data_IF_499759783214
#
_entry.id   IF_499759783214
#
_cell.length_a   1.000
_cell.length_b   1.000
_cell.length_c   1.000
_cell.angle_alpha   90.00
_cell.angle_beta   90.00
_cell.angle_gamma   90.00
#
_symmetry.space_group_name_H-M   'P 1'
#
loop_
_entity.id
_entity.type
_entity.pdbx_description
1 polymer ?
#
# COMPACT_ATOMS: atom_id res chain seq x y z
N UNK A 1 -14.58 29.57 21.80
CA UNK A 1 -13.64 30.05 21.06
C UNK A 1 -12.83 29.09 19.90
N UNK A 2 -13.51 29.43 18.71
CA UNK A 2 -13.47 29.00 17.46
C UNK A 2 -12.13 28.85 17.01
N UNK A 3 -11.49 27.86 16.82
CA UNK A 3 -9.99 27.58 16.81
C UNK A 3 -10.28 27.83 15.10
N UNK A 4 -9.92 28.70 14.73
CA UNK A 4 -10.15 28.73 12.88
C UNK A 4 -8.63 27.89 12.57
N UNK A 5 -8.96 26.78 11.34
CA UNK A 5 -7.84 26.71 10.73
C UNK A 5 -7.02 27.29 10.38
N UNK A 6 -6.10 27.76 10.59
CA UNK A 6 -5.25 28.58 9.71
C UNK A 6 -4.05 27.95 9.41
N UNK A 7 -4.16 27.97 7.94
CA UNK A 7 -3.11 26.88 6.74
C UNK A 7 -2.17 27.76 6.85
N UNK A 8 -0.74 28.17 7.27
CA UNK A 8 0.18 28.42 6.99
C UNK A 8 1.32 27.23 5.96
N UNK A 9 1.02 27.61 4.41
CA UNK A 9 1.62 26.25 3.57
C UNK A 9 2.43 27.25 2.85
N UNK A 10 3.52 26.22 2.35
CA UNK A 10 4.29 26.41 1.12
C UNK A 10 3.61 25.87 0.25
N UNK A 11 3.70 25.44 -1.29
CA UNK A 11 3.63 24.38 -2.31
C UNK A 11 4.32 23.47 -2.28
N UNK A 12 3.68 21.91 -2.21
CA UNK A 12 4.49 21.23 -1.54
C UNK A 12 5.85 20.34 -2.80
N UNK A 13 5.93 21.67 -3.37
CA UNK A 13 6.87 21.13 -5.17
C UNK A 13 6.47 19.59 -5.17
N UNK A 14 5.57 18.77 -5.26
CA UNK A 14 5.45 17.31 -5.90
C UNK A 14 5.80 17.19 -7.28
N UNK A 15 6.38 16.53 -7.50
CA UNK A 15 6.47 16.21 -8.95
C UNK A 15 5.07 15.32 -9.37
N UNK A 16 5.23 15.29 -10.89
CA UNK A 16 4.71 13.50 -11.41
C UNK A 16 4.84 12.40 -11.12
N UNK A 17 5.63 11.98 -10.09
CA UNK A 17 6.07 10.98 -9.42
C UNK A 17 5.31 10.58 -8.51
N UNK A 18 5.33 10.86 -7.38
CA UNK A 18 4.56 11.03 -6.43
C UNK A 18 3.18 10.02 -6.49
N UNK A 19 2.18 10.85 -7.58
CA UNK A 19 1.24 10.44 -8.02
C UNK A 19 1.35 8.58 -8.82
N UNK A 20 2.00 8.36 -9.42
CA UNK A 20 2.56 6.83 -9.75
C UNK A 20 3.19 6.00 -8.14
N UNK A 21 3.91 7.11 -7.31
CA UNK A 21 4.04 6.23 -6.24
C UNK A 21 2.66 5.76 -5.25
N UNK A 22 2.06 6.61 -4.99
CA UNK A 22 0.56 6.04 -4.74
C UNK A 22 -0.18 5.13 -5.20
N UNK A 23 0.19 5.35 -6.44
CA UNK A 23 -1.00 4.31 -7.46
C UNK A 23 -0.11 2.68 -7.50
N UNK A 24 1.32 2.76 -6.96
CA UNK A 24 1.98 1.38 -6.68
C UNK A 24 1.87 1.08 -5.65
N UNK A 25 2.35 1.92 -4.55
CA UNK A 25 1.97 1.40 -3.01
C UNK A 25 0.67 1.11 -2.88
N UNK A 26 -0.53 1.34 -3.29
CA UNK A 26 -1.57 0.84 -3.25
C UNK A 26 -1.72 0.03 -4.14
N UNK A 27 -1.23 -0.99 -5.35
CA UNK A 27 -1.26 -1.63 -5.95
C UNK A 27 -0.39 -2.86 -4.84
N UNK A 28 0.30 -2.52 -4.36
CA UNK A 28 1.09 -3.61 -3.83
C UNK A 28 0.86 -4.07 -2.32
N UNK A 29 0.11 -2.57 -1.47
CA UNK A 29 -0.74 -3.56 -0.43
C UNK A 29 -1.56 -4.23 -0.78
N UNK A 30 -2.70 -3.25 -1.87
CA UNK A 30 -3.93 -4.39 -2.03
C UNK A 30 -3.51 -5.87 -2.60
N UNK A 31 -2.58 -5.90 -3.25
CA UNK A 31 -2.18 -7.07 -4.23
C UNK A 31 -1.57 -8.15 -3.05
N UNK A 32 -1.02 -7.69 -2.04
CA UNK A 32 -0.63 -8.60 -0.46
C UNK A 32 -1.81 -8.93 -0.29
N UNK A 33 -2.77 -7.88 -0.14
CA UNK A 33 -3.85 -8.24 1.30
C UNK A 33 -4.81 -9.43 0.20
N UNK A 34 -5.06 -8.75 -0.90
CA UNK A 34 -6.02 -9.59 -1.95
C UNK A 34 -5.68 -11.55 -2.42
N UNK A 35 -4.44 -11.74 -2.19
CA UNK A 35 -3.44 -12.88 -2.61
C UNK A 35 -3.49 -13.94 -1.56
N UNK A 36 -3.33 -13.11 -0.01
CA UNK A 36 -3.29 -13.60 1.43
C UNK A 36 -4.69 -13.99 1.76
N UNK A 37 -6.07 -13.11 1.37
CA UNK A 37 -7.21 -13.51 1.73
C UNK A 37 -7.93 -14.67 0.95
N UNK A 38 -7.68 -14.92 -0.67
CA UNK A 38 -7.61 -16.06 -1.27
C UNK A 38 -6.71 -17.24 -0.68
N UNK A 39 -5.64 -16.97 0.00
CA UNK A 39 -5.45 -18.26 0.71
C UNK A 39 -5.79 -18.19 1.96
N UNK A 40 -6.07 -17.75 2.63
CA UNK A 40 -7.08 -17.85 3.89
C UNK A 40 -8.65 -18.17 3.76
N UNK A 41 -9.65 -17.53 2.50
CA UNK A 41 -10.91 -17.49 2.99
C UNK A 41 -10.95 -18.79 1.59
N UNK A 42 -10.06 -18.98 0.31
CA UNK A 42 -10.50 -19.58 -0.81
C UNK A 42 -10.23 -21.49 -0.60
N UNK A 43 -10.36 -21.99 -1.72
CA UNK A 43 -10.02 -22.92 -2.23
C UNK A 43 -8.65 -23.00 -2.50
N UNK A 44 -8.27 -24.81 -2.46
CA UNK A 44 -6.83 -24.74 -3.18
C UNK A 44 -7.23 -24.33 -4.97
N UNK A 45 -8.36 -24.19 -5.40
CA UNK A 45 -8.48 -23.42 -6.63
C UNK A 45 -8.02 -21.88 -6.79
N UNK A 46 -8.10 -21.18 -5.50
CA UNK A 46 -7.17 -19.83 -5.89
C UNK A 46 -6.13 -19.74 -5.77
N UNK A 47 -5.22 -20.67 -5.15
CA UNK A 47 -3.77 -20.74 -5.16
C UNK A 47 -3.35 -20.10 -6.52
N UNK A 48 -3.41 -20.64 -7.98
CA UNK A 48 -3.14 -19.84 -9.06
C UNK A 48 -3.44 -18.34 -8.91
N UNK A 49 -4.77 -17.57 -8.77
CA UNK A 49 -4.97 -16.38 -8.37
C UNK A 49 -3.90 -15.77 -7.11
N UNK A 50 -3.79 -16.44 -5.82
CA UNK A 50 -3.08 -15.58 -5.37
C UNK A 50 -1.70 -15.85 -5.32
N UNK A 51 -0.75 -16.32 -5.98
CA UNK A 51 0.49 -16.53 -6.65
C UNK A 51 0.71 -15.71 -7.72
N UNK A 52 -0.63 -15.19 -8.71
CA UNK A 52 -0.49 -13.81 -9.37
C UNK A 52 -0.53 -12.50 -8.72
N UNK A 53 -1.57 -12.64 -7.63
CA UNK A 53 -1.23 -11.30 -6.60
C UNK A 53 0.35 -11.37 -5.76
N UNK A 54 0.69 -12.08 -5.49
CA UNK A 54 2.18 -11.81 -4.50
C UNK A 54 3.15 -11.65 -6.13
N UNK A 55 3.01 -12.39 -7.05
CA UNK A 55 3.94 -11.30 -8.48
C UNK A 55 3.60 -9.92 -8.72
N UNK A 56 2.45 -9.59 -8.77
CA UNK A 56 2.27 -8.16 -9.11
C UNK A 56 2.84 -7.08 -7.72
N UNK A 57 2.87 -8.00 -6.63
CA UNK A 57 3.26 -7.14 -5.30
C UNK A 57 4.49 -7.35 -5.74
N UNK A 58 5.18 -7.89 -5.89
CA UNK A 58 6.76 -7.79 -5.63
C UNK A 58 7.49 -6.53 -6.56
N UNK A 59 7.20 -6.18 -8.14
CA UNK A 59 7.78 -5.21 -8.82
C UNK A 59 7.11 -4.07 -8.11
N UNK A 60 6.04 -3.55 -8.03
CA UNK A 60 5.19 -2.76 -7.52
C UNK A 60 5.77 -2.17 -6.10
N UNK A 61 6.54 -3.44 -5.42
CA UNK A 61 6.98 -2.53 -3.82
C UNK A 61 8.42 -2.11 -4.24
N UNK A 62 9.29 -2.91 -5.04
CA UNK A 62 10.49 -2.69 -6.01
C UNK A 62 10.47 -0.90 -6.79
N UNK A 63 9.82 -0.75 -7.20
CA UNK A 63 9.27 0.57 -8.06
C UNK A 63 9.17 1.61 -7.00
N UNK A 64 8.34 1.68 -5.90
CA UNK A 64 7.88 2.49 -4.84
C UNK A 64 9.35 3.44 -4.31
N UNK A 65 10.59 2.80 -3.58
CA UNK A 65 11.60 3.46 -3.65
C UNK A 65 12.06 4.29 -4.58
N UNK A 66 11.89 3.76 -5.51
CA UNK A 66 12.94 4.65 -6.90
C UNK A 66 11.51 5.58 -6.94
N UNK A 67 10.57 6.05 -7.31
CA UNK A 67 9.61 6.98 -7.57
C UNK A 67 9.62 7.97 -5.97
N UNK A 68 9.83 7.21 -5.04
CA UNK A 68 9.85 8.29 -4.09
C UNK A 68 11.42 9.09 -3.81
N UNK A 69 12.14 8.57 -4.29
CA UNK A 69 13.39 9.23 -4.12
C UNK A 69 13.85 9.96 -5.52
N UNK A 70 12.65 9.83 -6.51
CA UNK A 70 13.17 10.34 -7.59
C UNK A 70 12.33 11.63 -7.24
N UNK A 71 11.10 11.86 -6.24
CA UNK A 71 10.36 12.82 -6.11
C UNK A 71 11.11 14.06 -5.09
N UNK A 72 12.24 13.57 -4.37
CA UNK A 72 12.81 14.22 -3.43
C UNK A 72 13.67 15.19 -3.91
N UNK A 73 14.02 14.59 -5.51
CA UNK A 73 14.86 15.59 -6.17
C UNK A 73 16.10 14.59 -5.68
N UNK A 74 16.67 13.80 -5.42
CA UNK A 74 17.60 12.98 -4.78
C UNK A 74 18.09 11.72 -6.09
N UNK A 75 19.17 11.34 -6.37
CA UNK A 75 19.60 10.04 -6.96
C UNK A 75 18.91 9.07 -6.45
N UNK A 76 17.89 8.40 -7.53
CA UNK A 76 17.18 7.17 -7.08
C UNK A 76 18.09 6.06 -6.48
N UNK A 77 19.57 5.47 -6.04
CA UNK A 77 20.38 5.31 -5.21
C UNK A 77 20.03 5.61 -3.97
N UNK A 78 19.89 6.69 -3.48
CA UNK A 78 20.09 7.14 -2.06
C UNK A 78 18.91 6.62 -1.20
N UNK A 79 18.06 6.43 -1.57
CA UNK A 79 17.29 5.53 -0.83
C UNK A 79 17.74 5.13 0.64
N UNK A 80 18.37 4.48 0.85
CA UNK A 80 19.32 4.10 1.82
C UNK A 80 20.07 4.94 3.20
N UNK A 81 19.87 6.39 2.32
CA UNK A 81 20.13 7.54 3.13
C UNK A 81 18.52 8.03 4.30
N UNK A 82 17.45 7.58 3.89
CA UNK A 82 16.30 7.91 5.02
C UNK A 82 16.26 6.75 5.57
N UNK A 83 17.18 5.42 5.91
CA UNK A 83 17.30 4.58 6.82
C UNK A 83 18.86 5.06 8.09
N UNK A 84 19.51 5.58 7.12
CA UNK A 84 20.80 5.38 7.56
C UNK A 84 21.71 7.15 7.53
N UNK A 85 21.94 7.51 8.83
CA UNK A 85 22.25 8.76 8.38
C UNK A 85 24.03 8.60 8.52
N UNK A 86 24.34 9.08 7.42
CA UNK A 86 26.14 9.09 6.77
C UNK A 86 26.75 10.50 7.29
N UNK A 87 26.04 11.00 8.64
CA UNK A 87 26.48 12.60 8.38
C UNK A 87 27.89 12.61 9.20
N UNK A 88 29.46 13.15 8.71
CA UNK A 88 30.62 12.71 9.89
C UNK A 88 30.29 13.25 11.03
N UNK A 89 30.07 12.39 11.91
CA UNK A 89 30.15 12.35 13.43
C UNK A 89 28.88 12.24 13.58
N UNK A 90 28.05 11.59 13.28
CA UNK A 90 26.93 11.16 13.68
C UNK A 90 26.10 9.93 12.84
N UNK A 91 26.78 9.01 12.80
CA UNK A 91 26.17 8.22 11.67
C UNK A 91 26.03 7.19 12.91
N UNK A 92 24.59 6.55 12.19
CA UNK A 92 23.34 5.88 12.72
C UNK A 92 22.08 5.56 11.85
N UNK A 93 21.40 4.86 13.24
CA UNK A 93 20.38 4.32 12.50
C UNK A 93 19.14 5.93 12.71
N UNK A 94 18.51 6.62 11.18
CA UNK A 94 17.63 7.36 11.32
C UNK A 94 16.30 6.67 11.37
N UNK A 95 15.91 6.81 12.92
CA UNK A 95 14.08 5.67 12.91
C UNK A 95 13.40 6.85 13.84
N UNK A 96 12.81 8.16 13.61
CA UNK A 96 12.29 9.14 14.00
C UNK A 96 10.22 8.91 14.53
N UNK A 97 10.45 8.04 15.44
CA UNK A 97 8.92 7.16 15.91
C UNK A 97 7.98 8.37 15.47
N UNK A 98 8.23 10.13 15.96
CA UNK A 98 7.16 10.99 15.64
C UNK A 98 7.18 11.46 14.73
N UNK A 99 8.12 11.47 13.75
CA UNK A 99 7.62 11.62 12.20
C UNK A 99 7.29 10.25 11.15
N UNK A 100 6.28 10.53 10.84
CA UNK A 100 5.53 9.69 10.43
C UNK A 100 6.27 9.03 8.81
N UNK A 101 6.97 10.12 8.20
CA UNK A 101 7.87 9.85 7.18
C UNK A 101 9.12 8.81 7.53
N UNK A 102 9.89 9.16 8.70
CA UNK A 102 10.42 8.00 9.04
C UNK A 102 9.96 6.54 9.70
N UNK A 103 8.92 6.27 9.92
CA UNK A 103 8.12 5.26 10.31
C UNK A 103 7.72 4.31 8.99
N UNK A 104 7.34 5.11 7.99
CA UNK A 104 6.96 4.81 6.46
C UNK A 104 7.89 3.92 5.96
N UNK A 105 9.01 4.75 6.09
CA UNK A 105 10.78 4.18 4.89
C UNK A 105 10.86 2.67 5.87
N UNK A 106 10.68 2.70 7.45
CA UNK A 106 11.28 1.43 7.83
C UNK A 106 9.81 0.29 7.61
N UNK A 107 8.76 0.85 7.60
CA UNK A 107 7.65 -0.11 7.54
C UNK A 107 7.55 -0.39 5.59
N UNK A 108 8.30 0.31 4.47
CA UNK A 108 8.30 0.19 3.68
C UNK A 108 9.21 -1.65 3.57
N UNK A 109 10.75 -1.19 3.93
CA UNK A 109 11.56 -2.30 4.19
C UNK A 109 11.13 -3.63 4.85
N UNK A 110 10.16 -3.41 5.94
CA UNK A 110 9.64 -4.70 6.45
C UNK A 110 8.68 -4.89 5.34
N UNK A 111 7.99 -4.83 4.93
CA UNK A 111 6.66 -4.96 3.55
C UNK A 111 7.66 -5.53 2.52
N UNK A 112 8.91 -5.00 1.88
CA UNK A 112 9.94 -5.47 1.07
C UNK A 112 10.00 -6.97 1.40
N UNK A 113 10.53 -7.03 2.95
CA UNK A 113 10.61 -8.80 3.18
C UNK A 113 9.65 -9.44 3.05
N UNK A 114 8.40 -9.23 3.66
CA UNK A 114 7.36 -9.71 3.77
C UNK A 114 6.90 -10.49 2.08
N UNK A 115 6.93 -9.34 0.79
CA UNK A 115 6.56 -9.29 -0.14
C UNK A 115 7.79 -10.35 -1.31
N UNK A 116 8.78 -10.23 -0.74
CA UNK A 116 10.19 -10.89 -1.24
C UNK A 116 9.86 -12.36 -1.04
N UNK A 117 9.65 -12.70 0.22
CA UNK A 117 9.77 -13.71 0.85
C UNK A 117 8.23 -14.83 0.23
N UNK A 118 7.28 -14.12 0.33
CA UNK A 118 6.16 -14.58 -0.18
C UNK A 118 5.72 -14.43 -1.43
N UNK A 119 6.64 -14.25 -2.52
CA UNK A 119 6.90 -13.74 -4.12
C UNK A 119 7.55 -15.20 -4.45
N UNK A 120 9.07 -15.43 -3.46
CA UNK A 120 9.71 -16.50 -3.82
C UNK A 120 8.97 -17.59 -3.60
N UNK A 121 8.31 -18.15 -1.84
CA UNK A 121 7.72 -18.90 -1.88
C UNK A 121 6.42 -19.34 -2.54
N UNK A 122 5.40 -18.49 -3.71
CA UNK A 122 5.07 -18.83 -4.45
C UNK A 122 5.46 -19.23 -5.57
N UNK A 123 7.01 -18.68 -6.03
CA UNK A 123 7.30 -19.42 -6.97
C UNK A 123 7.96 -20.97 -7.20
N UNK A 124 8.49 -21.25 -5.36
CA UNK A 124 9.11 -22.29 -5.48
C UNK A 124 8.18 -23.11 -5.38
N UNK A 125 6.88 -23.09 -4.75
CA UNK A 125 5.71 -24.22 -4.54
C UNK A 125 5.26 -24.39 -5.87
N UNK A 126 5.25 -23.54 -7.06
CA UNK A 126 5.19 -23.75 -8.27
C UNK A 126 5.81 -25.09 -8.83
N UNK A 127 6.93 -25.32 -8.48
CA UNK A 127 7.74 -26.28 -8.65
C UNK A 127 7.59 -27.11 -7.87
N UNK A 128 6.94 -27.56 -6.69
CA UNK A 128 6.63 -28.24 -5.99
C UNK A 128 7.98 -28.30 -4.66
N UNK A 129 8.06 -27.45 -4.21
CA UNK A 129 8.89 -26.93 -3.77
C UNK A 129 8.12 -26.30 -2.50
N UNK A 130 9.09 -25.30 -1.35
CA UNK A 130 8.71 -24.23 -0.81
C UNK A 130 9.81 -23.62 0.49
N UNK A 131 9.71 -22.31 0.40
CA UNK A 131 10.73 -21.81 1.89
C UNK A 131 9.90 -22.02 3.18
N UNK A 132 8.58 -21.30 3.24
CA UNK A 132 8.18 -21.61 4.71
C UNK A 132 6.93 -23.09 4.81
N UNK A 133 7.22 -23.78 5.96
CA UNK A 133 6.22 -24.13 6.28
C UNK A 133 4.91 -24.27 6.10
N UNK A 134 4.41 -24.94 5.41
CA UNK A 134 2.84 -24.94 5.44
C UNK A 134 2.06 -24.08 6.81
N UNK A 135 2.56 -24.34 7.97
CA UNK A 135 2.00 -23.95 9.44
C UNK A 135 2.64 -22.64 9.52
N UNK A 136 3.35 -22.46 9.14
CA UNK A 136 3.70 -20.91 9.74
C UNK A 136 3.49 -20.08 8.25
N UNK A 137 3.26 -20.77 7.11
CA UNK A 137 2.97 -19.57 5.98
C UNK A 137 1.40 -18.95 6.03
N UNK A 138 0.44 -19.52 6.55
CA UNK A 138 -0.04 -18.87 6.98
C UNK A 138 -0.31 -17.60 8.37
N UNK A 139 0.42 -17.83 8.86
CA UNK A 139 0.90 -16.57 10.07
C UNK A 139 1.83 -15.24 9.60
N UNK A 140 2.70 -16.47 8.83
CA UNK A 140 3.65 -15.26 7.85
C UNK A 140 2.69 -14.73 7.00
N UNK A 141 1.53 -14.63 5.88
CA UNK A 141 0.78 -14.16 5.00
C UNK A 141 -0.08 -13.33 5.65
N UNK A 142 -0.36 -13.47 7.17
CA UNK A 142 -1.54 -12.89 8.13
C UNK A 142 -0.84 -11.50 8.61
N UNK A 143 0.83 -11.37 9.00
CA UNK A 143 1.58 -10.46 9.58
C UNK A 143 1.72 -9.46 8.79
N UNK A 144 2.19 -10.20 6.95
CA UNK A 144 2.45 -9.35 6.33
C UNK A 144 1.31 -8.41 5.32
N UNK A 145 -0.15 -9.20 5.70
CA UNK A 145 -1.27 -8.56 5.41
C UNK A 145 -1.63 -7.29 6.24
N UNK A 146 -1.17 -7.49 7.36
CA UNK A 146 -1.18 -6.11 8.07
C UNK A 146 -0.48 -5.14 7.70
N UNK A 147 0.48 -5.31 7.47
CA UNK A 147 1.88 -4.29 6.73
C UNK A 147 1.54 -3.90 5.70
N UNK A 148 0.64 -5.04 4.81
CA UNK A 148 0.43 -4.32 3.38
C UNK A 148 -0.77 -3.63 3.85
N UNK A 149 -1.45 -3.44 4.68
CA UNK A 149 -2.84 -2.94 5.21
C UNK A 149 -2.52 -1.29 5.64
N UNK A 150 -1.12 -1.54 6.58
CA UNK A 150 -0.70 -0.05 6.89
C UNK A 150 0.17 0.66 5.24
N UNK A 151 1.31 -0.54 4.92
CA UNK A 151 1.42 0.78 3.66
C UNK A 151 0.39 1.20 2.37
N UNK A 152 -0.76 0.73 2.49
CA UNK A 152 -1.71 0.64 1.45
C UNK A 152 -2.52 1.86 1.65
N UNK A 153 -2.55 2.38 3.36
CA UNK A 153 -3.78 3.17 3.85
C UNK A 153 -2.25 4.84 4.39
N UNK A 154 -1.45 4.25 4.43
CA UNK A 154 -0.34 4.94 5.46
C UNK A 154 -0.10 6.44 4.55
N UNK A 155 -0.16 6.62 3.55
CA UNK A 155 0.38 7.42 2.26
C UNK A 155 -1.10 8.36 2.76
N UNK A 156 -2.27 8.29 2.72
CA UNK A 156 -3.54 8.66 2.89
C UNK A 156 -3.39 9.51 4.10
N UNK A 157 -2.99 8.47 5.18
CA UNK A 157 -2.67 8.80 6.62
C UNK A 157 -1.86 10.28 6.36
N UNK A 158 -0.41 10.56 5.79
CA UNK A 158 0.72 11.54 5.38
C UNK A 158 0.11 12.95 4.82
N UNK A 159 -0.84 12.17 4.35
CA UNK A 159 -1.20 13.43 3.54
C UNK A 159 -2.30 14.47 4.49
N UNK A 160 -3.68 13.28 5.40
CA UNK A 160 -4.29 13.95 6.50
C UNK A 160 -3.71 14.56 7.70
N UNK A 161 -2.22 14.85 7.98
CA UNK A 161 -1.44 15.12 9.08
C UNK A 161 -0.50 16.09 8.53
N UNK A 162 -0.47 16.15 7.16
CA UNK A 162 0.12 17.48 6.32
C UNK A 162 -0.30 18.59 6.52
N UNK A 163 -0.09 19.92 6.42
CA UNK A 163 -0.51 21.14 6.55
C UNK A 163 -1.00 21.94 5.06
N UNK A 164 -1.39 20.89 4.02
CA UNK A 164 -1.41 21.13 2.81
C UNK A 164 -3.64 21.37 2.98
N UNK A 165 -4.21 22.22 2.52
CA UNK A 165 -5.47 22.04 2.53
C UNK A 165 -6.06 21.62 2.01
N UNK A 166 -7.43 21.16 2.30
CA UNK A 166 -8.03 19.84 1.71
C UNK A 166 -7.45 18.88 1.95
N UNK A 167 -6.52 18.84 2.05
CA UNK A 167 -6.13 17.15 2.61
C UNK A 167 -5.70 16.84 3.90
N UNK A 168 -5.37 17.84 4.63
CA UNK A 168 -5.54 18.23 6.26
C UNK A 168 -7.12 18.14 6.85
N UNK A 169 -7.94 18.61 5.93
CA UNK A 169 -9.18 18.85 6.69
C UNK A 169 -9.85 17.24 6.75
N UNK A 170 -9.50 16.65 6.45
CA UNK A 170 -9.89 15.40 6.72
C UNK A 170 -9.14 14.38 7.46
N UNK A 171 -9.66 13.43 7.88
CA UNK A 171 -9.32 11.88 8.79
C UNK A 171 -9.66 10.77 8.01
N UNK A 172 -10.09 10.64 6.23
CA UNK A 172 -10.63 9.84 5.84
C UNK A 172 -10.08 9.16 4.74
N UNK A 173 -8.26 9.91 4.61
CA UNK A 173 -7.78 9.74 3.17
C UNK A 173 -7.07 8.41 3.25
N UNK A 174 -6.51 7.82 4.71
CA UNK A 174 -6.29 6.81 5.07
C UNK A 174 -6.82 5.31 4.34
N UNK A 175 -7.80 5.59 4.71
CA UNK A 175 -9.56 4.67 4.45
C UNK A 175 -9.05 4.72 2.54
N UNK A 176 -9.88 5.93 2.21
CA UNK A 176 -9.75 6.27 0.84
C UNK A 176 -8.42 5.45 -0.05
N UNK A 177 -7.42 5.41 0.54
CA UNK A 177 -6.06 4.76 -0.21
C UNK A 177 -6.23 3.48 0.02
N UNK A 178 -6.60 2.95 0.72
CA UNK A 178 -6.44 1.18 1.48
C UNK A 178 -7.81 0.98 0.53
N UNK A 179 -9.14 1.24 0.23
CA UNK A 179 -10.14 1.13 -0.75
C UNK A 179 -9.97 1.03 -2.38
N UNK A 180 -9.31 2.02 -2.14
CA UNK A 180 -8.69 2.59 -4.09
C UNK A 180 -7.99 1.44 -4.55
N UNK A 181 -6.73 1.12 -3.47
CA UNK A 181 -5.75 0.16 -4.00
C UNK A 181 -6.27 -1.27 -3.81
N UNK A 182 -7.30 -1.50 -2.95
CA UNK A 182 -7.73 -2.92 -2.75
C UNK A 182 -8.67 -3.09 -4.41
N UNK A 183 -9.63 -2.26 -4.59
CA UNK A 183 -10.22 -2.38 -5.69
C UNK A 183 -9.36 -2.32 -7.29
N UNK A 184 -8.51 -1.38 -6.86
CA UNK A 184 -7.24 -1.51 -8.09
C UNK A 184 -6.66 -2.96 -8.03
N UNK A 185 -5.77 -3.48 -7.33
CA UNK A 185 -5.61 -4.61 -6.88
C UNK A 185 -6.41 -6.12 -7.74
N UNK A 186 -7.78 -5.66 -6.99
CA UNK A 186 -8.65 -6.98 -7.30
C UNK A 186 -8.86 -6.73 -9.07
N UNK A 187 -9.05 -5.83 -9.36
CA UNK A 187 -9.57 -5.56 -10.88
C UNK A 187 -8.11 -5.90 -11.71
N UNK A 188 -6.48 -5.47 -11.25
CA UNK A 188 -5.83 -6.13 -12.05
C UNK A 188 -5.17 -7.66 -11.80
N UNK A 189 -5.43 -8.16 -10.75
CA UNK A 189 -5.56 -9.68 -10.83
C UNK A 189 -6.41 -10.17 -11.63
N UNK A 190 -7.75 -9.86 -11.74
CA UNK A 190 -8.56 -10.46 -12.08
C UNK A 190 -8.46 -10.36 -13.81
N UNK A 191 -7.70 -8.85 -14.64
CA UNK A 191 -7.33 -8.68 -15.87
C UNK A 191 -6.11 -9.75 -16.30
N UNK A 192 -5.04 -9.98 -15.16
CA UNK A 192 -3.88 -10.90 -15.61
C UNK A 192 -4.13 -12.15 -15.59
N UNK A 193 -5.32 -12.76 -14.91
CA UNK A 193 -5.75 -14.24 -14.64
C UNK A 193 -6.96 -14.25 -15.39
N UNK A 194 -7.57 -13.34 -16.62
CA UNK A 194 -8.82 -13.41 -17.12
C UNK A 194 -8.45 -14.88 -18.38
N UNK A 195 -7.35 -14.81 -19.05
CA UNK A 195 -6.88 -16.16 -19.94
C UNK A 195 -6.54 -16.94 -19.46
N UNK A 196 -6.60 -17.56 -18.34
CA UNK A 196 -5.77 -18.22 -17.19
C UNK A 196 -7.19 -18.93 -16.48
N UNK A 197 -7.16 -20.24 -17.60
CA UNK A 197 -8.12 -21.43 -17.52
C UNK A 197 -8.06 -21.87 -15.78
N UNK A 198 -6.80 -22.26 -15.38
CA UNK A 198 -6.17 -22.46 -13.43
C UNK A 198 -6.59 -21.87 -12.74
N UNK A 199 -7.06 -20.55 -13.18
CA UNK A 199 -7.24 -19.67 -12.17
C UNK A 199 -8.73 -18.80 -12.38
N UNK A 200 -9.34 -19.43 -13.21
CA UNK A 200 -10.42 -18.96 -13.88
C UNK A 200 -11.67 -18.80 -12.56
N UNK A 201 -11.57 -19.88 -11.94
CA UNK A 201 -12.49 -19.82 -10.49
C UNK A 201 -12.46 -18.89 -9.46
N UNK A 202 -11.52 -18.39 -9.44
CA UNK A 202 -11.19 -17.26 -8.43
C UNK A 202 -12.03 -15.79 -9.35
N UNK A 203 -11.88 -15.99 -9.93
CA UNK A 203 -12.77 -14.74 -10.95
C UNK A 203 -13.79 -14.15 -10.13
N UNK A 204 -14.87 -14.88 -9.96
CA UNK A 204 -16.11 -14.23 -9.79
C UNK A 204 -15.72 -13.99 -8.10
N UNK A 205 -14.65 -14.36 -7.39
CA UNK A 205 -14.30 -13.74 -6.16
C UNK A 205 -13.83 -12.73 -6.02
N UNK A 206 -12.81 -12.41 -6.55
CA UNK A 206 -12.00 -11.08 -7.18
C UNK A 206 -13.24 -10.25 -7.84
N UNK A 207 -14.37 -10.65 -8.92
CA UNK A 207 -15.41 -8.94 -8.80
C UNK A 207 -16.22 -8.89 -7.46
N UNK A 208 -16.66 -9.80 -7.05
CA UNK A 208 -16.79 -10.10 -5.55
C UNK A 208 -16.67 -8.77 -4.55
N UNK A 209 -15.01 -9.10 -4.84
CA UNK A 209 -14.09 -8.30 -3.44
C UNK A 209 -14.15 -7.03 -4.10
N UNK A 210 -13.69 -6.89 -5.40
CA UNK A 210 -13.85 -5.46 -5.89
C UNK A 210 -15.17 -4.46 -5.58
N UNK A 211 -16.28 -5.12 -6.06
CA UNK A 211 -17.91 -5.02 -5.71
C UNK A 211 -17.68 -4.12 -4.37
N UNK A 212 -17.47 -4.73 -2.99
CA UNK A 212 -17.42 -4.49 -1.94
C UNK A 212 -16.04 -3.66 -1.55
N UNK A 213 -15.33 -3.62 -2.31
CA UNK A 213 -13.93 -2.37 -2.03
C UNK A 213 -14.55 -0.74 -2.78
N UNK A 214 -15.05 -1.32 -3.61
CA UNK A 214 -16.06 0.21 -4.65
C UNK A 214 -17.38 0.29 -3.90
N UNK A 215 -17.97 -0.11 -3.05
CA UNK A 215 -18.93 0.25 -2.13
C UNK A 215 -17.93 1.34 -0.91
N UNK A 216 -17.36 0.26 -0.15
CA UNK A 216 -16.17 0.98 1.03
C UNK A 216 -15.91 2.18 0.12
N UNK A 217 -15.37 2.57 -0.75
CA UNK A 217 -14.33 3.76 -1.76
C UNK A 217 -15.48 4.60 -1.64
N UNK A 218 -16.65 4.25 -1.81
CA UNK A 218 -17.94 5.24 -2.32
C UNK A 218 -18.46 5.72 -1.35
N UNK A 219 -18.22 5.13 -0.40
CA UNK A 219 -18.93 5.48 1.25
C UNK A 219 -17.68 6.56 1.95
N UNK A 220 -16.38 6.19 1.85
CA UNK A 220 -15.43 6.84 2.54
C UNK A 220 -15.25 8.11 1.50
N UNK A 221 -15.66 8.43 0.34
CA UNK A 221 -15.70 9.36 -0.66
C UNK A 221 -16.99 10.24 -0.43
N UNK A 222 -18.44 10.08 0.02
CA UNK A 222 -19.24 10.65 0.69
C UNK A 222 -18.82 11.01 1.92
N UNK A 223 -18.45 10.23 3.01
CA UNK A 223 -17.52 10.96 3.94
C UNK A 223 -16.61 12.19 3.93
N UNK A 224 -15.75 11.64 3.15
CA UNK A 224 -14.47 12.79 2.72
C UNK A 224 -14.72 14.10 2.10
N UNK A 225 -15.98 14.14 1.56
CA UNK A 225 -16.61 15.60 1.26
C UNK A 225 -17.56 16.34 1.83
N UNK A 226 -18.36 15.21 3.08
CA UNK A 226 -18.84 15.60 4.17
C UNK A 226 -17.96 16.49 4.96
N UNK A 227 -16.64 15.89 5.48
CA UNK A 227 -16.06 16.20 6.41
C UNK A 227 -15.46 17.65 6.08
N UNK A 228 -14.61 17.39 4.48
CA UNK A 228 -14.25 18.93 4.09
C UNK A 228 -14.80 20.11 4.05
N UNK A 229 -16.56 19.60 3.57
CA UNK A 229 -17.19 20.72 3.69
C UNK A 229 -17.78 21.38 5.11
N UNK A 230 -17.21 20.67 6.00
CA UNK A 230 -17.89 20.89 7.60
C UNK A 230 -16.71 21.58 8.33
N UNK A 231 -15.46 21.19 7.36
CA UNK A 231 -14.03 22.09 7.93
C UNK A 231 -14.18 23.85 7.05
N UNK A 232 -14.29 23.50 5.70
CA UNK A 232 -14.91 24.82 5.34
C UNK A 232 -16.11 25.71 5.37
N UNK A 233 -17.32 25.15 6.25
CA UNK A 233 -18.34 25.82 6.89
C UNK A 233 -17.97 26.38 7.95
N UNK A 234 -16.61 26.27 8.69
CA UNK A 234 -16.30 26.73 10.14
C UNK A 234 -15.44 28.17 9.83
N UNK A 235 -14.92 27.78 8.27
CA UNK A 235 -13.95 29.43 8.09
C UNK A 235 -14.83 30.25 7.33
#
# INVERSE_FOLDING_TARGET
MVFLAEHFVRSPQWTWYILFYFFFAGIAGGAYLVGTLLRLSGDARDEPAARVAFYVCLPATLICPILLTADLGVSWWKFWHMMVDVTPGDTGLNFKYWSPMSVGVWALLVFGFFVTVSAVDAWMRNRGGGIIPMVVNRAFNIIGAIVAIFIASYTGVLLSVSNQPVWSDTWVLGGLFLASGLSGSAALIALLIRNRPDAGFSLGRLHQADGYFSVLELALIIVFFITVGAAGALA
#
